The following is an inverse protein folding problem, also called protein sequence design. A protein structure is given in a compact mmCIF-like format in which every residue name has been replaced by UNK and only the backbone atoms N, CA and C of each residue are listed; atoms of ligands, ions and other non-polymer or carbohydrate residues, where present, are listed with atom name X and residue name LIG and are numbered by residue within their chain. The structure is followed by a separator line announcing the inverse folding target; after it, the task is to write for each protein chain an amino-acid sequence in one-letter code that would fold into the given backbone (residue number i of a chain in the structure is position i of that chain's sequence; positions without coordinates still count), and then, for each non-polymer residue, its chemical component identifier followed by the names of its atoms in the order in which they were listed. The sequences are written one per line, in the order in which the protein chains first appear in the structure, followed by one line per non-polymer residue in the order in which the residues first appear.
data_IF_194388869103
#
_entry.id   IF_194388869103
#
_cell.length_a   1.000
_cell.length_b   1.000
_cell.length_c   1.000
_cell.angle_alpha   90.00
_cell.angle_beta   90.00
_cell.angle_gamma   90.00
#
_symmetry.space_group_name_H-M   'P 1'
#
loop_
_entity.id
_entity.type
_entity.pdbx_description
1 polymer ?
#
# COMPACT_ATOMS: atom_id res chain seq x y z
N UNK A 1 6.31 0.87 -14.81
CA UNK A 1 6.10 1.01 -13.05
C UNK A 1 7.34 0.45 -12.15
N UNK A 2 8.38 1.81 -12.21
CA UNK A 2 9.83 1.48 -11.66
C UNK A 2 9.12 2.50 -10.14
N UNK A 3 8.96 3.59 -10.19
CA UNK A 3 9.20 4.62 -9.09
C UNK A 3 8.59 4.09 -7.74
N UNK A 4 7.23 3.13 -8.00
CA UNK A 4 6.65 3.07 -6.70
C UNK A 4 7.58 1.24 -6.19
N UNK A 5 7.98 1.04 -7.28
CA UNK A 5 8.80 -0.45 -7.21
C UNK A 5 9.92 -0.42 -6.35
N UNK A 6 10.61 1.13 -6.49
CA UNK A 6 12.03 1.62 -5.69
C UNK A 6 11.10 1.86 -4.48
N UNK A 7 9.99 2.38 -4.10
CA UNK A 7 9.66 3.12 -3.16
C UNK A 7 9.54 1.77 -1.77
N UNK A 8 8.57 0.82 -2.36
CA UNK A 8 8.26 -0.33 -1.97
C UNK A 8 9.55 -0.93 -0.82
N UNK A 9 10.91 -1.10 -1.73
CA UNK A 9 11.84 -1.90 -1.22
C UNK A 9 12.33 -0.73 -0.16
N UNK A 10 12.21 0.44 -0.33
CA UNK A 10 12.79 1.78 1.01
C UNK A 10 11.82 1.68 1.88
N UNK A 11 10.29 1.24 2.09
CA UNK A 11 9.72 1.28 3.03
C UNK A 11 10.02 -0.26 3.26
N UNK A 12 9.93 -1.02 3.22
CA UNK A 12 10.49 -2.66 3.50
C UNK A 12 11.42 -2.65 4.60
N UNK A 13 12.59 -2.13 3.97
CA UNK A 13 13.75 -2.67 4.42
C UNK A 13 14.29 -1.00 5.91
N UNK A 14 13.25 0.16 5.98
CA UNK A 14 12.64 0.76 7.23
C UNK A 14 11.86 0.00 8.03
N UNK A 15 11.02 -0.75 7.76
CA UNK A 15 10.09 -1.71 8.58
C UNK A 15 8.55 -1.57 8.71
N UNK A 16 8.54 -0.68 7.28
CA UNK A 16 6.74 -0.54 7.07
C UNK A 16 6.10 -1.59 6.74
N UNK A 17 5.04 -1.11 6.03
CA UNK A 17 4.54 -2.20 5.56
C UNK A 17 4.01 -1.76 4.14
N UNK A 18 3.86 -2.19 3.03
CA UNK A 18 3.29 -1.75 1.55
C UNK A 18 2.07 -2.49 1.07
N UNK A 19 0.98 -2.53 0.98
CA UNK A 19 -0.16 -3.26 -0.01
C UNK A 19 -0.88 -2.40 -0.77
N UNK A 20 -1.76 -3.17 -1.58
CA UNK A 20 -2.94 -2.22 -2.14
C UNK A 20 -4.10 -1.91 -1.10
N UNK A 21 -4.80 -0.63 -1.60
CA UNK A 21 -5.65 -0.22 -0.41
C UNK A 21 -6.86 -1.05 -0.52
N UNK A 22 -6.71 -2.04 -1.05
CA UNK A 22 -7.65 -3.14 -0.45
C UNK A 22 -7.25 -4.66 0.54
N UNK A 23 -5.55 -4.36 1.09
CA UNK A 23 -4.96 -5.13 1.67
C UNK A 23 -4.31 -6.25 1.34
N UNK A 24 -4.16 -6.43 -0.30
CA UNK A 24 -3.52 -7.47 -0.92
C UNK A 24 -2.26 -7.12 -0.80
N UNK A 25 -1.46 -8.07 -1.30
CA UNK A 25 0.33 -7.82 -1.88
C UNK A 25 0.00 -6.81 -2.95
N UNK A 26 1.36 -5.99 -3.18
CA UNK A 26 1.52 -5.06 -3.89
C UNK A 26 1.69 -5.72 -5.48
N UNK A 27 0.90 -5.76 -6.16
CA UNK A 27 1.77 -6.16 -7.58
C UNK A 27 2.52 -5.21 -8.45
N UNK A 28 3.51 -5.38 -9.33
CA UNK A 28 4.49 -4.86 -10.42
C UNK A 28 3.28 -4.38 -11.25
N UNK A 29 2.49 -3.48 -11.07
CA UNK A 29 1.45 -3.19 -12.34
C UNK A 29 0.54 -1.74 -11.83
N UNK A 30 -0.12 -1.14 -12.80
CA UNK A 30 -0.85 0.15 -12.14
C UNK A 30 -1.72 -0.44 -11.05
N UNK A 31 -2.13 -0.10 -10.01
CA UNK A 31 -2.76 -0.71 -8.90
C UNK A 31 -3.02 0.69 -8.03
N UNK A 32 -3.92 0.81 -6.66
CA UNK A 32 -3.82 1.26 -5.81
C UNK A 32 -2.69 0.95 -5.05
N UNK A 33 -1.82 1.68 -3.86
CA UNK A 33 -0.74 1.85 -2.99
C UNK A 33 -1.14 2.36 -1.91
N UNK A 34 -0.79 1.63 -0.92
CA UNK A 34 -0.73 2.16 0.49
C UNK A 34 0.62 1.91 0.81
N UNK A 35 1.11 2.99 1.51
CA UNK A 35 2.47 2.40 2.53
C UNK A 35 2.59 3.12 3.76
N UNK A 36 2.88 2.72 5.31
CA UNK A 36 2.87 2.58 6.26
C UNK A 36 3.60 2.40 6.83
N UNK A 37 4.19 2.78 8.24
CA UNK A 37 4.63 2.20 9.09
C UNK A 37 3.70 0.75 10.07
N UNK A 38 4.29 0.02 10.21
CA UNK A 38 4.20 -1.33 10.20
C UNK A 38 2.44 -1.42 11.74
N UNK A 39 2.86 -0.04 12.67
CA UNK A 39 1.93 0.23 13.92
C UNK A 39 0.66 1.03 13.15
N UNK A 40 0.44 1.59 11.92
CA UNK A 40 -0.31 2.42 11.29
C UNK A 40 -0.96 1.88 10.21
N UNK A 41 -0.40 0.82 9.56
CA UNK A 41 -0.90 0.47 8.36
C UNK A 41 -2.19 -0.21 8.40
N UNK A 42 -2.85 -1.06 9.17
CA UNK A 42 -4.25 -1.66 9.70
C UNK A 42 -4.75 -0.46 9.83
N UNK A 43 -4.97 0.50 10.57
CA UNK A 43 -5.69 1.27 11.00
C UNK A 43 -6.23 2.25 9.79
N UNK A 44 -5.06 2.62 8.96
CA UNK A 44 -4.77 3.46 7.59
C UNK A 44 -6.00 2.80 6.38
N UNK A 45 -5.52 1.39 6.54
CA UNK A 45 -6.19 0.27 5.63
C UNK A 45 -7.68 0.69 6.06
N UNK A 46 -8.20 0.01 6.82
CA UNK A 46 -9.72 0.22 7.48
C UNK A 46 -10.58 1.71 7.14
N UNK A 47 -9.53 2.88 7.03
CA UNK A 47 -10.03 3.85 6.80
C UNK A 47 -10.37 4.41 5.31
N UNK A 48 -9.26 3.68 4.63
CA UNK A 48 -9.18 3.58 3.30
C UNK A 48 -10.06 2.86 2.34
N UNK A 49 -9.72 1.63 2.62
CA UNK A 49 -10.63 0.13 2.07
C UNK A 49 -12.12 1.08 2.18
N UNK A 50 -12.60 1.94 2.82
CA UNK A 50 -13.93 2.19 2.98
C UNK A 50 -14.60 3.08 1.64
N UNK A 51 -13.77 3.90 1.47
CA UNK A 51 -13.85 5.19 0.65
C UNK A 51 -13.21 4.60 -0.92
N UNK A 52 -13.03 3.14 -0.83
CA UNK A 52 -11.90 3.03 -2.04
C UNK A 52 -13.33 3.38 -3.36
N UNK A 53 -13.06 3.92 -4.62
CA UNK A 53 -13.62 3.96 -5.97
C UNK A 53 -14.08 2.27 -6.32
N UNK A 54 -15.13 2.19 -6.54
CA UNK A 54 -15.47 1.03 -7.40
C UNK A 54 -14.63 0.57 -8.52
N UNK A 55 -14.20 1.78 -9.39
CA UNK A 55 -13.95 1.83 -10.94
C UNK A 55 -12.60 1.91 -10.77
N UNK A 56 -11.62 1.06 -9.80
CA UNK A 56 -10.24 1.24 -9.78
C UNK A 56 -9.85 -0.09 -10.02
#
# INVERSE_FOLDING_TARGET
PWDFAAGQLLVEEAGGKVTTCRGDSLPVQKTSLLAANSHLHDAVLRIVSQHLPTDF
#
